data_IF_259369253046
#
_entry.id   IF_259369253046
#
_cell.length_a   1.000
_cell.length_b   1.000
_cell.length_c   1.000
_cell.angle_alpha   90.00
_cell.angle_beta   90.00
_cell.angle_gamma   90.00
#
_symmetry.space_group_name_H-M   'P 1'
#
loop_
_entity.id
_entity.type
_entity.pdbx_description
1 polymer ?
#
# COMPACT_ATOMS: atom_id res chain seq x y z
N UNK A 1 0.55 -32.65 0.31
CA UNK A 1 -0.77 -32.19 -0.06
C UNK A 1 -0.34 -30.95 -0.35
N UNK A 2 -1.25 -29.93 -0.81
CA UNK A 2 -1.83 -28.78 -1.62
C UNK A 2 -0.93 -27.63 -1.94
N UNK A 3 0.55 -27.48 -2.48
CA UNK A 3 0.55 -26.62 -3.26
C UNK A 3 -0.41 -26.08 -4.15
N UNK A 4 -1.46 -26.62 -4.81
CA UNK A 4 -2.50 -26.21 -5.34
C UNK A 4 -3.46 -25.59 -5.17
N UNK A 5 -3.97 -25.70 -3.92
CA UNK A 5 -4.41 -24.78 -3.03
C UNK A 5 -4.01 -23.94 -2.41
N UNK A 6 -2.71 -24.08 -2.17
CA UNK A 6 -1.93 -22.77 -1.43
C UNK A 6 -2.05 -21.35 -2.23
N UNK A 7 -2.20 -21.64 -3.89
CA UNK A 7 -2.04 -20.38 -4.57
C UNK A 7 -3.28 -20.13 -4.75
N UNK A 8 -4.32 -20.92 -4.59
CA UNK A 8 -5.60 -20.71 -4.94
C UNK A 8 -6.42 -19.74 -3.78
N UNK A 9 -6.05 -19.74 -2.75
CA UNK A 9 -5.77 -19.14 -1.60
C UNK A 9 -5.49 -17.79 -1.90
N UNK A 10 -4.59 -17.48 -1.95
CA UNK A 10 -3.47 -16.37 -2.08
C UNK A 10 -4.33 -15.63 -3.31
N UNK A 11 -4.59 -15.97 -4.38
CA UNK A 11 -5.89 -15.83 -5.43
C UNK A 11 -6.74 -15.73 -5.24
N UNK A 12 -7.67 -15.97 -4.39
CA UNK A 12 -8.59 -15.61 -3.42
C UNK A 12 -8.57 -14.32 -2.62
N UNK A 13 -7.47 -13.95 -1.75
CA UNK A 13 -7.30 -13.53 -1.05
C UNK A 13 -6.59 -11.74 -1.82
N UNK A 14 -6.65 -11.50 -3.33
CA UNK A 14 -6.06 -10.77 -3.73
C UNK A 14 -7.48 -10.18 -4.22
N UNK A 15 -8.39 -11.28 -5.14
CA UNK A 15 -9.77 -10.62 -5.73
C UNK A 15 -10.30 -10.42 -4.66
N UNK A 16 -10.53 -10.75 -3.20
CA UNK A 16 -11.13 -10.41 -2.29
C UNK A 16 -11.07 -8.60 -1.81
N UNK A 17 -9.69 -8.36 -2.24
CA UNK A 17 -9.58 -6.58 -2.32
C UNK A 17 -10.20 -5.75 -3.25
N UNK A 18 -10.82 -6.39 -4.28
CA UNK A 18 -11.44 -5.59 -5.07
C UNK A 18 -12.96 -5.37 -4.78
N UNK A 19 -13.26 -5.24 -3.87
CA UNK A 19 -14.93 -5.55 -3.22
C UNK A 19 -14.36 -4.49 -1.47
N UNK A 20 -13.21 -4.33 -1.38
CA UNK A 20 -12.92 -3.61 -0.17
C UNK A 20 -13.18 -2.16 -0.36
N UNK A 21 -14.06 -1.19 -1.08
CA UNK A 21 -14.64 -0.06 -0.84
C UNK A 21 -15.46 0.12 0.43
N UNK A 22 -13.87 0.46 1.51
CA UNK A 22 -14.41 0.91 2.55
C UNK A 22 -15.30 2.45 2.31
N UNK A 23 -16.37 2.25 3.42
CA UNK A 23 -17.28 3.59 3.45
C UNK A 23 -16.11 4.78 3.96
N UNK A 24 -15.93 5.47 3.02
CA UNK A 24 -14.94 6.92 3.03
C UNK A 24 -14.32 7.14 4.37
N UNK A 25 -13.27 6.05 4.44
CA UNK A 25 -12.43 6.05 5.70
C UNK A 25 -11.40 6.92 5.37
N UNK A 26 -11.40 8.31 5.75
CA UNK A 26 -10.60 8.80 5.18
C UNK A 26 -9.54 8.81 6.49
N UNK A 27 -8.44 8.04 6.07
CA UNK A 27 -7.03 7.69 6.86
C UNK A 27 -6.31 9.20 7.42
N UNK A 28 -6.53 9.27 8.46
CA UNK A 28 -5.88 10.13 8.95
C UNK A 28 -4.34 10.37 9.27
N UNK A 29 -4.06 10.99 8.83
CA UNK A 29 -2.50 11.15 8.19
C UNK A 29 -1.71 10.91 9.61
N UNK A 30 -2.07 11.59 10.51
CA UNK A 30 -1.35 11.31 11.91
C UNK A 30 -0.91 10.28 12.75
N UNK A 31 -2.10 9.13 12.41
CA UNK A 31 -1.70 7.83 13.44
C UNK A 31 -0.85 6.69 12.26
N UNK A 32 -0.56 7.01 10.98
CA UNK A 32 -0.23 5.84 10.58
C UNK A 32 1.41 6.41 10.55
N UNK A 33 1.43 7.67 9.55
CA UNK A 33 2.60 8.50 10.32
C UNK A 33 3.68 8.46 11.01
N UNK A 34 2.85 8.46 12.59
CA UNK A 34 2.89 8.34 13.98
C UNK A 34 4.03 7.07 13.92
N UNK A 35 3.50 5.89 13.34
CA UNK A 35 4.31 4.22 13.23
C UNK A 35 5.68 4.66 12.47
N UNK A 36 5.19 5.47 11.33
CA UNK A 36 6.32 5.13 10.28
C UNK A 36 7.72 5.87 10.51
N UNK A 37 7.17 6.76 11.53
CA UNK A 37 8.54 7.54 12.32
C UNK A 37 9.11 7.09 13.44
N UNK A 38 8.30 6.39 14.44
CA UNK A 38 8.84 5.65 15.59
C UNK A 38 9.90 4.28 14.04
N UNK A 39 9.05 3.26 13.59
CA UNK A 39 10.18 2.61 12.72
C UNK A 39 11.51 3.02 12.15
N UNK A 40 11.16 4.15 11.73
CA UNK A 40 12.44 4.71 11.23
C UNK A 40 13.58 5.21 12.42
N UNK A 41 12.87 5.14 13.28
CA UNK A 41 13.83 5.49 14.14
C UNK A 41 14.73 4.03 14.83
N UNK A 42 14.46 3.01 14.91
CA UNK A 42 14.64 1.70 15.33
C UNK A 42 15.08 0.98 14.54
N UNK A 43 14.91 1.19 12.81
CA UNK A 43 14.94 -0.18 11.69
C UNK A 43 15.53 0.94 10.90
N UNK A 44 16.25 -0.55 9.99
CA UNK A 44 16.62 0.31 8.46
C UNK A 44 15.56 0.43 7.55
N UNK A 45 15.54 1.72 6.99
CA UNK A 45 14.08 1.44 5.45
C UNK A 45 14.81 0.80 4.87
N UNK A 46 13.15 -0.22 4.55
CA UNK A 46 13.31 -1.00 3.01
C UNK A 46 12.81 -0.91 2.11
N UNK A 47 11.49 0.32 1.95
CA UNK A 47 10.43 0.69 1.16
C UNK A 47 9.11 1.23 1.63
N UNK A 48 8.41 2.14 1.32
CA UNK A 48 6.88 2.07 1.46
C UNK A 48 6.37 2.62 0.35
N UNK A 49 5.45 2.87 0.08
CA UNK A 49 3.76 3.38 -0.89
C UNK A 49 2.47 3.49 -0.56
N UNK A 50 2.03 3.55 -1.49
CA UNK A 50 1.01 4.28 -1.62
C UNK A 50 0.08 3.87 -2.79
N UNK A 51 -1.13 3.34 -2.41
CA UNK A 51 -2.18 3.11 -3.91
C UNK A 51 -3.35 4.07 -3.74
N UNK A 52 -3.47 4.50 -5.21
CA UNK A 52 -4.66 5.41 -4.71
C UNK A 52 -5.83 4.78 -5.41
N UNK A 53 -6.97 4.40 -5.10
CA UNK A 53 -7.62 4.09 -6.02
C UNK A 53 -9.19 5.13 -6.08
N UNK A 54 -9.81 5.02 -7.31
CA UNK A 54 -10.88 5.77 -7.09
C UNK A 54 -12.22 5.09 -8.86
N UNK A 55 -12.96 6.04 -8.78
CA UNK A 55 -13.85 5.91 -10.14
C UNK A 55 -14.40 6.98 -10.73
N UNK A 56 -14.56 7.11 -12.06
CA UNK A 56 -14.57 8.54 -12.68
C UNK A 56 -16.08 8.00 -13.54
N UNK A 57 -16.74 8.99 -14.40
CA UNK A 57 -17.27 8.72 -15.56
C UNK A 57 -16.71 9.50 -16.30
N UNK A 58 -15.45 9.78 -16.84
CA UNK A 58 -14.57 10.26 -17.99
C UNK A 58 -14.22 8.94 -18.58
N UNK A 59 -14.23 9.12 -20.04
CA UNK A 59 -13.41 7.61 -20.75
C UNK A 59 -12.40 7.57 -20.50
N UNK A 60 -12.13 5.92 -21.01
CA UNK A 60 -10.85 5.67 -20.18
C UNK A 60 -9.38 5.77 -20.91
N UNK A 61 -9.54 6.34 -22.09
CA UNK A 61 -8.36 6.63 -22.64
C UNK A 61 -8.31 8.35 -22.03
N UNK A 62 -9.31 9.21 -22.34
CA UNK A 62 -8.83 11.03 -21.68
C UNK A 62 -8.42 10.34 -19.90
N UNK A 63 -9.19 9.73 -19.43
CA UNK A 63 -8.37 9.55 -18.09
C UNK A 63 -6.96 9.17 -17.96
N UNK A 64 -6.55 8.06 -18.75
CA UNK A 64 -5.17 7.40 -19.03
C UNK A 64 -4.59 8.56 -19.63
N UNK A 65 -4.49 9.55 -20.30
CA UNK A 65 -3.52 10.39 -20.88
C UNK A 65 -3.72 11.78 -19.96
N UNK A 66 -4.49 11.70 -18.92
CA UNK A 66 -4.66 12.86 -17.71
C UNK A 66 -3.40 12.46 -16.31
N UNK A 67 -3.88 10.94 -16.07
CA UNK A 67 -2.88 10.40 -15.18
C UNK A 67 -0.80 10.13 -16.14
N UNK A 68 -0.91 9.58 -17.05
CA UNK A 68 0.00 9.85 -17.82
C UNK A 68 0.76 11.58 -18.16
N UNK A 69 0.27 12.32 -18.38
CA UNK A 69 0.63 13.33 -18.25
C UNK A 69 1.27 13.85 -17.17
N UNK A 70 0.06 13.70 -16.37
CA UNK A 70 0.50 14.40 -14.59
C UNK A 70 2.33 13.35 -13.89
N UNK A 71 2.07 12.36 -14.21
CA UNK A 71 3.30 11.09 -13.81
C UNK A 71 4.55 11.84 -14.31
N UNK A 72 4.47 11.84 -15.65
CA UNK A 72 5.34 12.40 -16.67
C UNK A 72 6.49 13.40 -16.36
N UNK A 73 5.04 14.56 -15.90
CA UNK A 73 5.58 16.13 -15.71
C UNK A 73 5.81 16.20 -14.53
N UNK A 74 5.65 14.98 -13.22
CA UNK A 74 6.37 15.56 -12.37
C UNK A 74 6.88 14.63 -11.35
N UNK A 75 7.50 13.49 -12.03
CA UNK A 75 7.69 12.29 -11.53
C UNK A 75 8.96 11.88 -12.81
N UNK A 76 10.64 11.88 -12.65
CA UNK A 76 11.17 11.80 -13.34
C UNK A 76 11.87 10.19 -13.40
N UNK A 77 11.26 9.34 -14.80
CA UNK A 77 11.38 7.94 -14.72
C UNK A 77 11.11 7.46 -16.28
N UNK A 78 11.60 6.28 -16.49
CA UNK A 78 10.99 5.43 -17.44
C UNK A 78 9.54 5.21 -17.70
N UNK A 79 9.11 5.69 -19.07
CA UNK A 79 7.89 5.03 -19.12
C UNK A 79 7.67 4.03 -19.95
N UNK A 80 7.45 3.21 -19.12
CA UNK A 80 6.93 1.65 -19.84
C UNK A 80 5.42 1.42 -19.94
N UNK A 81 4.62 1.36 -21.41
CA UNK A 81 3.23 0.85 -21.33
C UNK A 81 3.43 -1.05 -21.46
N UNK A 82 2.67 -1.26 -20.31
CA UNK A 82 2.71 -2.96 -20.26
C UNK A 82 1.46 -3.80 -20.96
N UNK A 83 0.08 -3.14 -20.97
CA UNK A 83 -0.76 -3.43 -21.88
C UNK A 83 -1.45 -2.53 -21.87
N UNK A 84 -2.78 -3.13 -22.91
CA UNK A 84 -3.70 -1.53 -22.49
C UNK A 84 -4.24 -1.12 -21.08
N UNK A 85 -4.06 0.12 -21.21
CA UNK A 85 -4.85 0.54 -20.01
C UNK A 85 -4.23 0.09 -19.03
N UNK A 86 -2.74 -0.07 -19.15
CA UNK A 86 -2.02 -0.21 -17.97
C UNK A 86 -0.55 0.32 -18.10
N UNK A 87 0.19 0.75 -17.86
CA UNK A 87 1.61 1.56 -17.82
C UNK A 87 2.35 1.59 -16.46
N UNK A 88 3.46 1.91 -16.56
CA UNK A 88 4.65 1.99 -15.43
C UNK A 88 5.69 2.98 -15.67
N UNK A 89 5.66 3.87 -14.68
CA UNK A 89 7.07 4.34 -14.13
C UNK A 89 7.87 4.13 -13.43
N UNK A 90 8.84 3.76 -13.81
CA UNK A 90 9.94 3.36 -13.21
C UNK A 90 11.42 3.88 -13.40
N UNK A 91 12.11 3.72 -11.48
CA UNK A 91 13.47 4.56 -11.47
C UNK A 91 14.18 4.24 -10.38
N UNK A 92 15.31 4.49 -10.32
CA UNK A 92 15.80 4.06 -9.13
C UNK A 92 15.44 3.79 -7.66
N UNK A 93 14.63 4.95 -7.43
CA UNK A 93 13.77 5.33 -6.12
C UNK A 93 12.40 4.79 -6.48
N UNK A 94 11.86 4.68 -7.16
CA UNK A 94 10.25 4.08 -7.69
C UNK A 94 9.74 3.66 -8.62
N UNK A 95 8.97 2.79 -8.08
CA UNK A 95 8.09 1.81 -9.08
C UNK A 95 6.69 2.54 -8.86
N UNK A 96 6.15 2.81 -10.28
CA UNK A 96 5.01 3.60 -9.94
C UNK A 96 4.23 2.92 -11.14
N UNK A 97 2.91 2.02 -10.73
CA UNK A 97 1.99 1.26 -11.76
C UNK A 97 0.60 1.86 -11.62
N UNK A 98 0.18 2.79 -13.26
CA UNK A 98 -1.14 2.67 -12.99
C UNK A 98 -1.67 1.98 -13.87
N UNK A 99 -3.22 1.56 -13.26
CA UNK A 99 -4.04 0.50 -14.56
C UNK A 99 -5.66 1.13 -14.54
N UNK A 100 -5.83 0.87 -15.20
CA UNK A 100 -7.35 0.95 -15.49
C UNK A 100 -8.27 0.26 -16.46
N UNK A 101 -9.83 0.33 -15.78
CA UNK A 101 -10.71 -0.63 -16.59
C UNK A 101 -11.95 -0.18 -16.35
N UNK A 102 -12.78 -0.45 -17.77
CA UNK A 102 -14.27 0.35 -17.80
C UNK A 102 -15.46 -0.46 -17.39
N UNK A 103 -16.16 -0.76 -16.48
CA UNK A 103 -17.31 -1.09 -15.81
C UNK A 103 -18.61 -0.08 -15.46
N UNK A 104 -19.26 -0.97 -15.47
CA UNK A 104 -20.66 -0.41 -15.07
C UNK A 104 -21.28 1.35 -15.32
N UNK A 105 -20.43 1.51 -16.20
CA UNK A 105 -20.41 3.46 -17.12
C UNK A 105 -19.30 4.60 -15.95
N UNK A 106 -18.52 3.48 -15.65
CA UNK A 106 -17.37 4.03 -15.32
C UNK A 106 -16.08 3.77 -15.57
N UNK A 107 -14.97 4.77 -15.38
CA UNK A 107 -13.58 4.05 -15.69
C UNK A 107 -13.25 3.84 -13.96
N UNK A 108 -12.66 3.04 -13.63
CA UNK A 108 -11.61 2.77 -12.49
C UNK A 108 -10.77 3.04 -12.42
N UNK A 109 -9.55 3.35 -11.58
CA UNK A 109 -8.15 3.57 -11.74
C UNK A 109 -7.71 3.23 -10.71
N UNK A 110 -6.97 2.38 -10.46
CA UNK A 110 -5.65 1.98 -9.42
C UNK A 110 -4.25 2.64 -10.09
N UNK A 111 -3.70 3.54 -8.72
CA UNK A 111 -2.36 4.23 -9.22
C UNK A 111 -1.44 3.66 -7.65
N UNK A 112 -0.20 3.34 -8.00
CA UNK A 112 0.80 2.72 -6.75
C UNK A 112 1.57 3.12 -6.70
N UNK A 113 1.94 3.84 -6.17
CA UNK A 113 3.82 4.36 -5.86
C UNK A 113 4.40 3.28 -4.92
N UNK A 114 5.21 2.80 -5.18
CA UNK A 114 6.47 1.93 -4.43
C UNK A 114 7.89 2.80 -4.67
N UNK A 115 8.46 3.21 -3.47
CA UNK A 115 9.54 4.23 -3.44
C UNK A 115 10.10 3.70 -2.09
N UNK A 116 12.00 3.03 -2.47
CA UNK A 116 12.69 3.09 -1.99
C UNK A 116 13.76 4.30 -1.61
N UNK A 117 13.48 5.56 -2.19
CA UNK A 117 14.04 6.65 -1.35
C UNK A 117 13.53 6.94 -0.21
N UNK A 118 14.69 6.58 1.30
CA UNK A 118 14.80 6.75 2.59
C UNK A 118 13.94 8.01 2.77
N UNK A 119 14.23 9.26 2.44
CA UNK A 119 13.62 10.31 2.25
C UNK A 119 12.69 10.45 2.53
N UNK A 120 12.00 10.02 1.70
CA UNK A 120 10.47 10.15 1.42
C UNK A 120 9.16 9.38 2.48
N UNK A 121 8.34 9.84 2.88
CA UNK A 121 7.15 9.22 3.64
C UNK A 121 6.18 8.81 3.04
N UNK A 122 5.03 8.07 3.41
CA UNK A 122 3.78 7.71 3.01
C UNK A 122 3.24 8.99 3.15
N UNK A 123 3.20 10.44 3.78
CA UNK A 123 2.75 11.17 3.60
C UNK A 123 3.24 12.28 2.03
N UNK A 124 4.43 11.73 2.06
CA UNK A 124 4.95 12.60 0.62
C UNK A 124 4.31 12.25 -0.68
N UNK A 125 4.49 10.51 -0.53
CA UNK A 125 3.93 10.29 -1.75
C UNK A 125 2.38 10.05 -1.99
N UNK A 126 1.52 10.01 -0.73
CA UNK A 126 0.39 10.37 -0.83
C UNK A 126 -0.21 12.13 -0.89
N UNK A 127 0.51 13.01 -0.90
CA UNK A 127 0.53 14.39 -1.15
C UNK A 127 0.83 14.32 -2.64
N UNK A 128 2.12 13.65 -3.80
CA UNK A 128 2.15 13.72 -4.72
C UNK A 128 0.91 12.82 -5.62
N UNK A 129 0.22 11.99 -5.03
CA UNK A 129 -1.17 11.37 -5.54
C UNK A 129 -2.33 12.27 -5.15
N UNK A 130 -2.55 13.02 -4.52
CA UNK A 130 -3.21 14.34 -4.26
C UNK A 130 -3.81 14.80 -4.95
N UNK A 131 -2.11 15.16 -5.69
CA UNK A 131 -2.58 16.25 -6.70
C UNK A 131 -3.53 15.67 -8.48
N UNK A 132 -3.75 14.61 -8.17
CA UNK A 132 -4.24 14.05 -9.16
C UNK A 132 -5.89 14.29 -9.12
N UNK A 133 -6.19 14.93 -7.87
CA UNK A 133 -7.44 14.93 -7.31
C UNK A 133 -8.47 15.88 -7.85
N UNK A 134 -9.29 15.85 -8.20
CA UNK A 134 -10.54 16.61 -8.87
C UNK A 134 -12.19 16.36 -8.98
N UNK A 135 -13.07 17.40 -9.17
CA UNK A 135 -13.83 17.08 -8.76
C UNK A 135 -14.72 16.13 -9.31
N UNK A 136 -14.22 15.54 -10.79
CA UNK A 136 -14.98 14.37 -11.53
C UNK A 136 -14.62 12.70 -10.78
N UNK A 137 -13.94 13.12 -9.91
CA UNK A 137 -13.15 11.68 -9.32
C UNK A 137 -14.28 10.90 -7.76
N UNK A 138 -14.79 10.25 -7.74
CA UNK A 138 -15.72 9.41 -6.93
C UNK A 138 -15.35 8.22 -6.53
N UNK A 139 -15.80 7.80 -5.00
CA UNK A 139 -14.99 6.90 -4.19
C UNK A 139 -13.90 6.86 -4.02
N UNK A 140 -12.75 7.75 -4.20
CA UNK A 140 -11.86 7.61 -3.75
C UNK A 140 -10.99 7.21 -2.34
N UNK A 141 -10.16 6.53 -2.26
CA UNK A 141 -9.59 5.60 -1.19
C UNK A 141 -8.29 5.34 -1.56
N UNK A 142 -7.35 5.78 -0.48
CA UNK A 142 -6.21 5.57 -0.41
C UNK A 142 -5.92 4.47 0.69
N UNK A 143 -4.64 3.60 0.33
CA UNK A 143 -4.16 2.40 1.12
C UNK A 143 -2.57 3.21 1.10
N UNK A 144 -1.75 2.97 2.29
CA UNK A 144 -0.84 2.84 2.26
C UNK A 144 0.15 1.64 3.39
N UNK A 145 1.51 1.45 3.04
CA UNK A 145 2.52 0.68 3.56
C UNK A 145 3.14 1.20 3.61
N UNK A 146 4.37 0.53 4.85
CA UNK A 146 5.36 0.53 5.63
C UNK A 146 6.33 -0.72 5.57
N UNK A 147 7.90 -0.89 5.29
CA UNK A 147 8.74 -1.88 5.17
C UNK A 147 9.56 -1.39 5.80
N UNK A 148 10.23 -2.30 6.65
CA UNK A 148 11.75 -1.67 7.81
C UNK A 148 12.47 -3.23 7.83
N UNK A 149 13.50 -3.17 8.12
CA UNK A 149 14.61 -4.36 8.44
C UNK A 149 15.50 -3.93 9.39
N UNK A 150 15.76 -5.07 10.17
CA UNK A 150 16.92 -4.95 11.15
C UNK A 150 16.00 -4.81 12.45
N UNK A 151 14.74 -5.55 12.91
CA UNK A 151 14.25 -5.45 13.72
C UNK A 151 14.18 -6.93 14.35
N UNK A 152 14.35 -7.77 15.41
CA UNK A 152 14.29 -8.89 15.60
C UNK A 152 13.41 -9.84 15.30
N UNK A 153 13.05 -10.51 15.09
CA UNK A 153 12.15 -11.47 14.62
C UNK A 153 11.27 -12.11 15.31
N UNK A 154 10.95 -11.45 16.58
CA UNK A 154 10.57 -12.55 17.65
C UNK A 154 9.25 -12.19 17.99
N UNK A 155 8.57 -13.05 19.27
CA UNK A 155 7.26 -12.31 19.44
C UNK A 155 7.69 -11.33 20.93
N UNK A 156 8.21 -11.18 21.35
CA UNK A 156 8.52 -9.88 22.10
C UNK A 156 9.11 -8.77 21.39
N UNK A 157 9.25 -8.69 20.24
CA UNK A 157 9.79 -7.16 19.50
C UNK A 157 8.32 -6.82 18.97
N UNK A 158 7.66 -8.23 18.68
CA UNK A 158 6.47 -7.60 17.55
C UNK A 158 5.30 -7.16 18.96
N UNK A 159 5.29 -7.87 20.13
CA UNK A 159 4.36 -7.24 21.48
C UNK A 159 4.86 -5.77 21.71
N UNK A 160 6.38 -5.52 22.06
CA UNK A 160 6.75 -3.98 21.94
C UNK A 160 6.50 -3.29 20.58
N UNK A 161 6.62 -3.96 19.43
CA UNK A 161 5.65 -2.73 18.17
C UNK A 161 4.37 -2.81 18.81
N UNK A 162 3.51 -3.31 18.76
CA UNK A 162 1.98 -3.52 18.97
C UNK A 162 1.94 -2.29 20.07
N UNK A 163 2.75 -2.50 21.61
CA UNK A 163 2.51 -1.52 23.04
C UNK A 163 2.78 -0.17 22.18
N UNK A 164 3.83 -0.18 21.77
CA UNK A 164 4.51 1.33 21.20
C UNK A 164 3.79 2.17 20.00
N UNK A 165 3.34 1.63 19.45
CA UNK A 165 1.84 2.00 18.11
C UNK A 165 1.08 1.95 18.96
N UNK A 166 0.72 1.32 20.08
CA UNK A 166 -0.98 1.67 20.61
C UNK A 166 -2.11 0.84 19.63
N UNK A 167 -1.42 -0.22 18.91
CA UNK A 167 -2.63 -0.74 18.17
C UNK A 167 -3.63 -1.81 19.00
N UNK A 168 -4.64 -1.31 18.93
CA UNK A 168 -5.98 -1.79 19.76
C UNK A 168 -6.60 -2.92 18.65
N UNK A 169 -6.94 -3.92 20.16
CA UNK A 169 -8.03 -4.89 19.32
C UNK A 169 -7.71 -5.64 18.28
N UNK A 170 -5.97 -5.87 18.86
CA UNK A 170 -5.37 -6.97 18.06
C UNK A 170 -5.19 -8.83 18.03
N UNK A 171 -5.56 -8.67 16.85
CA UNK A 171 -5.99 -10.40 16.30
C UNK A 171 -4.79 -10.51 15.71
N UNK A 172 -3.67 -11.50 16.46
CA UNK A 172 -2.80 -12.28 15.93
C UNK A 172 -2.22 -14.02 15.24
N UNK A 173 -1.68 -14.40 14.24
CA UNK A 173 -1.66 -15.29 13.50
C UNK A 173 0.16 -15.41 13.66
N UNK A 174 0.33 -16.70 14.30
CA UNK A 174 1.43 -17.53 14.15
C UNK A 174 1.56 -18.05 12.11
N UNK A 175 2.83 -17.77 12.07
CA UNK A 175 2.97 -18.26 10.69
C UNK A 175 4.09 -18.92 10.55
N UNK A 176 4.90 -19.68 9.42
CA UNK A 176 5.93 -20.52 9.09
C UNK A 176 7.48 -19.67 9.37
N UNK A 177 7.51 -18.54 8.78
CA UNK A 177 8.58 -18.06 8.93
C UNK A 177 7.73 -16.52 10.16
N UNK A 178 7.11 -16.29 10.98
CA UNK A 178 6.65 -15.36 11.94
C UNK A 178 5.62 -15.29 12.41
N UNK A 179 4.77 -13.66 12.37
CA UNK A 179 4.08 -13.75 12.80
C UNK A 179 2.87 -12.84 11.84
N UNK A 180 1.77 -12.87 11.37
CA UNK A 180 0.57 -11.74 10.67
C UNK A 180 0.02 -11.18 11.72
N UNK A 181 -0.25 -10.15 11.84
CA UNK A 181 -1.62 -9.46 12.71
C UNK A 181 -2.64 -8.55 11.71
N UNK A 182 -4.09 -8.24 12.25
CA UNK A 182 -4.95 -7.11 11.95
C UNK A 182 -5.01 -6.37 13.78
N UNK A 183 -5.31 -5.01 13.64
CA UNK A 183 -5.44 -4.13 14.80
C UNK A 183 -6.38 -3.07 14.43
N UNK A 184 -6.55 -1.87 14.98
CA UNK A 184 -6.93 -0.84 14.77
C UNK A 184 -5.55 0.36 15.60
N UNK A 185 -5.78 0.91 14.63
CA UNK A 185 -5.26 2.14 15.12
C UNK A 185 -6.19 3.19 16.02
N UNK A 186 -5.64 4.21 16.67
CA UNK A 186 -6.33 5.25 17.32
C UNK A 186 -7.35 6.37 17.16
N UNK A 187 -7.12 6.12 15.76
CA UNK A 187 -8.17 6.78 14.68
C UNK A 187 -9.07 6.12 14.18
N UNK A 188 -9.27 4.55 14.18
CA UNK A 188 -10.32 3.77 14.38
C UNK A 188 -10.37 2.96 12.63
N UNK A 189 -8.83 3.52 12.13
CA UNK A 189 -8.39 2.72 10.34
C UNK A 189 -7.67 1.25 11.18
N UNK A 190 -8.25 0.42 10.19
CA UNK A 190 -7.51 -0.71 10.00
C UNK A 190 -6.10 -0.83 10.04
N UNK A 191 -5.57 -1.53 10.68
CA UNK A 191 -4.06 -1.99 10.24
C UNK A 191 -4.08 -3.71 10.09
N UNK A 192 -3.40 -3.88 9.11
CA UNK A 192 -2.50 -5.09 9.19
C UNK A 192 -1.10 -5.40 8.68
N UNK A 193 -0.05 -5.95 9.82
CA UNK A 193 1.08 -5.91 9.49
C UNK A 193 1.64 -7.58 9.95
N UNK A 194 2.95 -7.60 9.75
CA UNK A 194 3.61 -8.91 9.54
C UNK A 194 4.78 -8.58 10.26
N UNK A 195 5.60 -9.63 10.85
CA UNK A 195 6.81 -9.28 11.24
C UNK A 195 7.62 -10.96 10.86
N UNK A 196 7.88 -11.43 9.42
CA UNK A 196 8.68 -12.04 8.79
C UNK A 196 10.42 -12.09 8.38
N UNK A 197 10.73 -13.19 8.74
CA UNK A 197 11.67 -13.57 8.79
C UNK A 197 12.31 -14.21 6.80
N UNK A 198 12.93 -14.05 6.70
CA UNK A 198 13.47 -13.92 4.99
C UNK A 198 14.93 -14.35 5.41
N UNK A 199 15.74 -15.09 4.58
CA UNK A 199 17.05 -15.21 4.00
C UNK A 199 17.94 -13.77 4.28
N UNK A 200 17.29 -12.51 4.10
CA UNK A 200 17.71 -10.88 3.55
C UNK A 200 17.84 -10.98 5.31
N UNK A 201 17.30 -11.37 5.82
CA UNK A 201 16.71 -10.81 7.58
C UNK A 201 15.21 -11.21 7.58
N UNK A 202 15.28 -10.15 8.78
CA UNK A 202 13.39 -9.69 9.69
C UNK A 202 13.27 -8.38 9.13
N UNK A 203 12.40 -8.66 9.19
CA UNK A 203 11.12 -7.76 8.22
C UNK A 203 9.82 -7.38 9.13
N UNK A 204 9.84 -5.83 9.59
CA UNK A 204 8.28 -5.28 9.51
C UNK A 204 7.67 -4.56 8.34
N UNK A 205 6.38 -5.32 8.29
CA UNK A 205 5.42 -4.97 7.11
C UNK A 205 4.14 -4.19 7.62
N UNK A 206 4.30 -3.32 7.42
CA UNK A 206 2.26 -2.62 8.43
C UNK A 206 1.58 -1.85 6.98
N UNK A 207 0.11 -1.70 7.07
CA UNK A 207 -0.08 -1.04 5.99
C UNK A 207 -1.44 -0.90 6.28
N UNK A 208 -2.22 -0.24 6.13
CA UNK A 208 -3.30 0.29 5.96
C UNK A 208 -4.54 0.65 4.96
N UNK A 209 -5.75 0.30 4.75
CA UNK A 209 -6.64 -0.55 5.62
C UNK A 209 -6.27 -1.86 4.95
N UNK A 210 -5.04 -2.15 4.36
CA UNK A 210 -4.73 -3.36 3.68
C UNK A 210 -3.45 -3.57 3.57
N UNK A 211 -2.26 -4.62 3.74
CA UNK A 211 -1.31 -4.54 2.65
C UNK A 211 -1.04 -4.88 1.35
N UNK A 212 -0.77 -4.38 0.55
CA UNK A 212 -1.31 -3.90 -1.10
C UNK A 212 -0.18 -4.14 -1.91
N UNK A 213 1.58 -4.44 -1.47
CA UNK A 213 2.46 -5.03 -2.27
C UNK A 213 2.64 -6.68 -1.81
N UNK A 214 3.45 -7.49 -2.55
CA UNK A 214 3.29 -8.54 -2.20
C UNK A 214 4.64 -9.02 -2.85
N UNK A 215 5.26 -9.96 -1.45
CA UNK A 215 6.82 -10.28 -1.56
C UNK A 215 7.07 -11.68 -1.45
#
# INVERSE_FOLDING_TARGET
>A
MNIKISAVILILLSFFNLGAISKGIKVDETSFNSIEQNLRNISKFNENGVKLQYKTKNDINSENLRIKEYLTQNISGNYKEIQKDQFEVDNNDYNINAKSWYENQYTYVEITIINRNSKLSTVDLKNMLRKLENKNLESMQYFIYYECKGITGNKDSLDKFIDQNNIQHVQLLEISNGYTGTGYLKDGNKVNFALTRYNTGSHIIIGTPIIFTTY
#
